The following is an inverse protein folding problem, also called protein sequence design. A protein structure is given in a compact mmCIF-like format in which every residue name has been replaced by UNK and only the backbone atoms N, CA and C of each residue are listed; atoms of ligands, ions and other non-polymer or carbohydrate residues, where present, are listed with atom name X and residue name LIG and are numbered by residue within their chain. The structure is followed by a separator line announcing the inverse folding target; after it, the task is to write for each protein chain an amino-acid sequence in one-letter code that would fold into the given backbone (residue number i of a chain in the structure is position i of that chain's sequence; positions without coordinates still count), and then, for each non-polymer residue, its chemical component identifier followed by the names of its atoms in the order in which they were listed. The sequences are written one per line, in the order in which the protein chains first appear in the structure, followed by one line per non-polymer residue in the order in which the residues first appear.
data_IF_532909599579
#
_entry.id   IF_532909599579
#
_cell.length_a   1.000
_cell.length_b   1.000
_cell.length_c   1.000
_cell.angle_alpha   90.00
_cell.angle_beta   90.00
_cell.angle_gamma   90.00
#
_symmetry.space_group_name_H-M   'P 1'
#
loop_
_entity.id
_entity.type
_entity.pdbx_description
1 polymer ?
#
# COMPACT_ATOMS: atom_id res chain seq x y z
N UNK A 1 -71.60 14.58 -36.38
CA UNK A 1 -70.30 14.26 -36.46
C UNK A 1 -69.86 14.65 -35.07
N UNK A 2 -69.15 13.63 -33.94
CA UNK A 2 -68.67 13.52 -32.87
C UNK A 2 -67.17 13.01 -32.94
N UNK A 3 -66.25 14.48 -32.67
CA UNK A 3 -64.58 13.66 -32.11
C UNK A 3 -64.66 13.47 -31.03
N UNK A 4 -64.14 12.53 -31.34
CA UNK A 4 -63.80 11.95 -29.79
C UNK A 4 -62.35 12.23 -29.95
N UNK A 5 -62.09 13.08 -28.97
CA UNK A 5 -60.35 13.13 -28.31
C UNK A 5 -59.95 11.92 -27.91
N UNK A 6 -58.61 11.96 -27.42
CA UNK A 6 -57.72 10.36 -27.30
C UNK A 6 -57.60 11.31 -25.75
N UNK A 7 -57.57 11.09 -24.50
CA UNK A 7 -56.95 11.17 -23.77
C UNK A 7 -55.73 10.66 -23.35
N UNK A 8 -54.74 10.40 -23.87
CA UNK A 8 -53.33 9.72 -23.55
C UNK A 8 -52.96 9.97 -22.22
N UNK A 9 -53.35 9.98 -21.00
CA UNK A 9 -52.64 10.15 -19.85
C UNK A 9 -51.61 9.50 -19.86
N UNK A 10 -50.28 10.10 -19.86
CA UNK A 10 -48.87 9.32 -19.34
C UNK A 10 -48.69 9.27 -18.23
N UNK A 11 -49.29 7.99 -17.55
CA UNK A 11 -48.97 7.38 -16.60
C UNK A 11 -47.65 7.57 -16.03
N UNK A 12 -46.95 7.89 -15.57
CA UNK A 12 -45.84 8.12 -14.94
C UNK A 12 -45.28 6.97 -13.38
N UNK A 13 -45.05 5.97 -14.14
CA UNK A 13 -44.90 5.03 -13.02
C UNK A 13 -43.99 5.37 -11.72
N UNK A 14 -44.77 6.10 -10.46
CA UNK A 14 -43.84 6.52 -9.38
C UNK A 14 -43.16 5.84 -8.60
N UNK A 15 -43.70 4.41 -9.12
CA UNK A 15 -43.15 3.42 -7.89
C UNK A 15 -41.55 2.95 -8.09
N UNK A 16 -40.61 2.90 -8.93
CA UNK A 16 -39.31 3.39 -9.48
C UNK A 16 -38.29 4.24 -8.31
N UNK A 17 -38.48 5.59 -8.73
CA UNK A 17 -38.05 6.46 -7.73
C UNK A 17 -38.16 6.15 -6.45
N UNK A 18 -39.22 6.07 -5.87
CA UNK A 18 -39.65 5.42 -4.25
C UNK A 18 -38.61 4.68 -3.86
N UNK A 19 -38.71 3.73 -4.50
CA UNK A 19 -37.78 2.25 -4.27
C UNK A 19 -36.52 2.06 -4.32
N UNK A 20 -35.83 3.23 -5.19
CA UNK A 20 -34.50 3.54 -5.30
C UNK A 20 -34.11 4.66 -4.17
N UNK A 21 -35.21 5.69 -4.04
CA UNK A 21 -34.66 6.32 -2.76
C UNK A 21 -34.96 5.83 -1.13
N UNK A 22 -35.30 4.63 -1.40
CA UNK A 22 -35.85 3.81 0.14
C UNK A 22 -34.07 2.96 0.35
N UNK A 23 -33.81 2.47 -0.66
CA UNK A 23 -32.90 1.80 -1.07
C UNK A 23 -31.61 2.68 -0.29
N UNK A 24 -31.49 4.24 -1.25
CA UNK A 24 -30.01 5.03 -0.99
C UNK A 24 -30.79 5.57 0.83
N UNK A 25 -31.46 5.82 1.06
CA UNK A 25 -32.03 5.69 2.50
C UNK A 25 -31.46 4.55 3.01
N UNK A 26 -31.34 3.34 3.37
CA UNK A 26 -31.56 2.02 3.55
C UNK A 26 -30.12 2.11 4.45
N UNK A 27 -28.86 2.27 2.77
CA UNK A 27 -27.63 1.90 2.49
C UNK A 27 -26.93 3.57 3.13
N UNK A 28 -27.56 4.57 3.48
CA UNK A 28 -27.47 5.78 3.79
C UNK A 28 -27.53 5.48 5.75
N UNK A 29 -28.60 4.31 6.60
CA UNK A 29 -29.06 4.27 7.72
C UNK A 29 -28.40 3.32 7.97
N UNK A 30 -27.58 2.13 6.81
CA UNK A 30 -26.53 1.21 7.42
C UNK A 30 -25.09 1.64 7.47
N UNK A 31 -25.20 2.35 6.53
CA UNK A 31 -23.72 2.99 6.76
C UNK A 31 -23.98 3.98 7.83
N UNK A 32 -24.51 4.53 8.48
CA UNK A 32 -24.59 5.11 9.71
C UNK A 32 -24.71 4.54 10.89
N UNK A 33 -25.55 3.10 10.73
CA UNK A 33 -25.61 2.19 11.82
C UNK A 33 -24.45 1.11 11.97
N UNK A 34 -24.18 0.81 10.76
CA UNK A 34 -22.68 0.13 10.50
C UNK A 34 -21.65 0.28 11.19
N UNK A 35 -21.34 1.42 12.07
CA UNK A 35 -20.07 1.70 12.55
C UNK A 35 -19.36 2.24 11.83
N UNK A 36 -18.33 2.72 12.93
CA UNK A 36 -17.21 3.35 12.39
C UNK A 36 -16.71 2.10 12.03
N UNK A 37 -15.52 2.21 10.84
CA UNK A 37 -14.53 1.49 10.46
C UNK A 37 -13.32 1.97 9.80
N UNK A 38 -12.20 1.52 10.41
CA UNK A 38 -10.93 1.73 10.14
C UNK A 38 -10.33 0.89 9.33
N UNK A 39 -9.94 1.60 7.78
CA UNK A 39 -8.70 0.71 6.84
C UNK A 39 -7.41 1.33 7.00
N UNK A 40 -6.88 0.19 7.11
CA UNK A 40 -5.20 0.07 7.13
C UNK A 40 -4.95 -0.67 6.16
N UNK A 41 -4.13 -0.19 5.35
CA UNK A 41 -3.27 -0.94 3.99
C UNK A 41 -1.51 -0.52 4.53
N UNK A 42 -1.42 -2.04 4.88
CA UNK A 42 0.26 -2.04 5.31
C UNK A 42 0.59 -2.07 3.89
N UNK A 43 1.83 -1.60 3.39
CA UNK A 43 2.99 -1.97 2.75
C UNK A 43 4.60 -2.35 3.10
N UNK A 44 4.92 -3.31 3.07
CA UNK A 44 5.94 -4.06 3.52
C UNK A 44 6.52 -3.65 2.79
N UNK A 45 8.00 -3.23 2.61
CA UNK A 45 8.70 -3.75 1.71
C UNK A 45 9.92 -4.73 1.99
N UNK A 46 9.81 -6.04 1.29
CA UNK A 46 10.82 -7.23 1.71
C UNK A 46 11.60 -7.24 0.88
N UNK A 47 12.12 -6.69 -0.54
CA UNK A 47 13.21 -6.90 -1.46
C UNK A 47 13.23 -5.79 -2.16
N UNK A 48 14.30 -5.51 -2.87
CA UNK A 48 14.20 -4.99 -3.99
C UNK A 48 13.58 -4.92 -5.04
N UNK A 49 12.79 -3.79 -5.48
CA UNK A 49 11.38 -4.00 -6.06
C UNK A 49 10.25 -4.77 -5.73
N UNK A 50 10.52 -5.46 -4.62
CA UNK A 50 9.03 -6.40 -3.93
C UNK A 50 8.93 -5.43 -2.85
N UNK A 51 7.56 -5.77 -3.20
CA UNK A 51 6.23 -5.39 -1.74
C UNK A 51 5.17 -6.35 -1.57
N UNK A 52 4.68 -6.57 -0.68
CA UNK A 52 4.12 -7.36 0.15
C UNK A 52 3.00 -6.12 0.61
N UNK A 53 1.43 -6.09 0.23
CA UNK A 53 0.08 -5.87 0.40
C UNK A 53 -0.75 -6.47 1.38
N UNK A 54 -0.83 -5.86 2.93
CA UNK A 54 -1.70 -6.46 4.10
C UNK A 54 -3.12 -5.12 3.76
N UNK A 55 -4.18 -5.60 3.97
CA UNK A 55 -5.32 -4.57 3.91
C UNK A 55 -5.90 -5.42 5.45
N UNK A 56 -5.81 -4.39 6.52
CA UNK A 56 -7.10 -5.01 7.23
C UNK A 56 -8.16 -3.81 7.37
N UNK A 57 -9.19 -4.20 7.64
CA UNK A 57 -11.02 -3.52 7.31
C UNK A 57 -11.50 -3.90 9.14
N UNK A 58 -11.26 -2.93 10.11
CA UNK A 58 -12.07 -3.45 11.22
C UNK A 58 -13.79 -2.59 11.36
N UNK A 59 -14.29 -3.76 11.73
CA UNK A 59 -15.59 -2.40 12.36
C UNK A 59 -15.39 -2.68 13.85
N UNK A 60 -15.42 -1.40 14.55
CA UNK A 60 -15.53 -1.22 15.40
C UNK A 60 -16.94 -1.56 16.33
N UNK A 61 -17.76 -1.65 15.47
CA UNK A 61 -18.76 -2.72 16.33
C UNK A 61 -18.91 -4.18 16.87
N UNK A 62 -17.70 -4.31 16.21
CA UNK A 62 -16.70 -5.87 16.53
C UNK A 62 -17.62 -7.04 15.14
N UNK A 63 -18.86 -6.66 14.51
CA UNK A 63 -19.25 -7.39 13.92
C UNK A 63 -19.45 -7.32 12.35
N UNK A 64 -18.80 -8.79 11.62
CA UNK A 64 -18.60 -8.22 10.65
C UNK A 64 -19.44 -7.64 9.55
N UNK A 65 -19.23 -6.12 9.00
CA UNK A 65 -20.30 -5.56 8.08
C UNK A 65 -20.25 -6.29 6.95
N UNK A 66 -21.81 -6.27 5.88
CA UNK A 66 -22.20 -6.85 4.77
C UNK A 66 -21.23 -7.03 3.84
N UNK A 67 -20.34 -5.56 3.70
CA UNK A 67 -19.80 -5.30 2.81
C UNK A 67 -18.28 -5.94 2.58
N UNK A 68 -18.13 -6.05 3.98
CA UNK A 68 -16.71 -7.05 3.83
C UNK A 68 -16.97 -8.55 3.37
N UNK A 69 -17.67 -9.17 3.81
CA UNK A 69 -17.97 -10.20 3.39
C UNK A 69 -18.18 -10.97 1.74
N UNK A 70 -19.10 -9.74 1.41
CA UNK A 70 -19.50 -9.53 -0.49
C UNK A 70 -17.82 -9.52 -0.74
N UNK A 71 -17.42 -8.12 -0.23
CA UNK A 71 -15.39 -8.35 -0.76
C UNK A 71 -14.56 -9.41 -0.24
N UNK A 72 -14.36 -10.52 0.36
CA UNK A 72 -13.80 -11.40 0.81
C UNK A 72 -14.60 -12.70 -0.16
N UNK A 73 -15.99 -12.82 -0.49
CA UNK A 73 -16.04 -13.81 -1.24
C UNK A 73 -15.67 -12.75 -3.00
N UNK A 74 -15.62 -11.90 -3.35
CA UNK A 74 -14.74 -11.06 -4.59
C UNK A 74 -13.99 -11.48 -4.84
N UNK A 75 -12.75 -11.35 -3.82
CA UNK A 75 -11.35 -11.59 -3.99
C UNK A 75 -11.13 -13.34 -3.76
N UNK A 76 -11.99 -14.49 -3.61
CA UNK A 76 -11.39 -15.43 -3.32
C UNK A 76 -10.69 -16.29 -4.31
N UNK A 77 -10.91 -15.66 -5.73
CA UNK A 77 -9.85 -16.28 -6.52
C UNK A 77 -8.71 -15.38 -7.02
N UNK A 78 -8.60 -14.31 -5.64
CA UNK A 78 -7.39 -13.33 -6.00
C UNK A 78 -6.55 -14.09 -5.23
N UNK A 79 -5.24 -13.58 -5.40
CA UNK A 79 -3.37 -14.51 -5.12
C UNK A 79 -3.97 -13.74 -3.26
N UNK A 80 -5.08 -12.97 -2.40
CA UNK A 80 -4.75 -12.79 -1.24
C UNK A 80 -5.22 -13.73 -0.52
N UNK A 81 -4.24 -14.11 0.47
CA UNK A 81 -4.94 -15.08 1.48
C UNK A 81 -5.98 -14.29 2.81
N UNK A 82 -6.57 -14.50 2.81
CA UNK A 82 -8.15 -14.29 3.25
C UNK A 82 -8.68 -14.41 4.39
N UNK A 83 -8.39 -13.73 6.06
CA UNK A 83 -8.79 -14.10 6.84
C UNK A 83 -10.18 -12.90 7.51
N UNK A 84 -10.99 -13.63 8.10
CA UNK A 84 -12.08 -12.89 8.77
C UNK A 84 -12.07 -13.42 9.84
N UNK A 85 -11.95 -12.34 11.19
CA UNK A 85 -12.76 -12.89 12.54
C UNK A 85 -13.12 -11.13 13.08
N UNK A 86 -14.26 -11.40 14.17
CA UNK A 86 -14.83 -10.64 14.84
C UNK A 86 -14.96 -9.08 14.66
N UNK A 87 -15.28 -9.27 13.25
CA UNK A 87 -15.72 -7.85 12.35
C UNK A 87 -14.31 -7.44 11.91
N UNK A 88 -13.07 -7.92 11.78
CA UNK A 88 -11.80 -7.55 11.15
C UNK A 88 -11.57 -8.93 9.75
N UNK A 89 -11.74 -8.06 9.04
CA UNK A 89 -11.73 -8.26 7.92
C UNK A 89 -9.66 -8.56 6.94
N UNK A 90 -9.23 -9.31 7.27
CA UNK A 90 -7.78 -8.77 6.89
C UNK A 90 -7.00 -9.88 5.43
N UNK A 91 -6.56 -9.06 4.36
CA UNK A 91 -6.32 -9.56 3.09
C UNK A 91 -4.84 -9.31 3.15
N UNK A 92 -3.98 -10.40 2.92
CA UNK A 92 -2.55 -10.50 2.62
C UNK A 92 -2.37 -11.55 1.18
N UNK A 93 -1.50 -10.47 0.85
CA UNK A 93 -0.76 -10.64 -0.58
C UNK A 93 0.69 -11.32 -0.50
N UNK A 94 1.02 -12.38 -1.01
CA UNK A 94 2.51 -12.77 -1.16
C UNK A 94 3.41 -11.51 -1.75
N UNK A 95 4.30 -11.73 -1.43
CA UNK A 95 5.88 -10.59 -1.44
C UNK A 95 5.52 -11.00 -3.24
N UNK A 96 5.54 -9.82 -3.99
CA UNK A 96 5.39 -9.28 -5.84
C UNK A 96 6.58 -8.44 -6.02
N UNK A 97 6.31 -8.09 -6.90
CA UNK A 97 7.03 -7.17 -7.44
C UNK A 97 6.13 -6.20 -7.06
N UNK A 98 6.65 -4.32 -7.49
CA UNK A 98 6.09 -3.21 -7.21
C UNK A 98 5.07 -3.70 -7.80
N UNK A 99 5.15 -3.34 -9.27
CA UNK A 99 4.13 -3.21 -10.41
C UNK A 99 3.09 -3.97 -10.30
N UNK A 100 3.34 -5.52 -9.97
CA UNK A 100 2.24 -6.55 -9.45
C UNK A 100 1.20 -5.85 -8.73
N UNK A 101 2.10 -5.70 -7.51
CA UNK A 101 1.55 -5.18 -6.50
C UNK A 101 0.40 -4.23 -6.09
N UNK A 102 0.94 -3.19 -7.00
CA UNK A 102 -0.23 -2.02 -7.67
C UNK A 102 -1.39 -2.28 -8.44
N UNK A 103 -1.19 -3.12 -9.23
CA UNK A 103 -2.33 -3.67 -10.32
C UNK A 103 -3.30 -4.32 -9.25
N UNK A 104 -2.59 -5.65 -8.18
CA UNK A 104 -3.52 -6.06 -6.91
C UNK A 104 -4.36 -5.04 -6.41
N UNK A 105 -3.27 -3.95 -5.87
CA UNK A 105 -3.86 -2.87 -5.08
C UNK A 105 -4.78 -2.23 -5.46
N UNK A 106 -5.25 -1.65 -6.90
CA UNK A 106 -5.48 -1.12 -7.62
C UNK A 106 -6.94 -1.82 -8.08
N UNK A 107 -6.93 -3.24 -8.21
CA UNK A 107 -8.43 -3.81 -8.66
C UNK A 107 -8.88 -4.44 -7.29
N UNK A 108 -8.54 -4.36 -5.78
CA UNK A 108 -8.57 -4.28 -4.58
C UNK A 108 -9.72 -2.76 -4.14
N UNK A 109 -8.69 -2.28 -4.65
CA UNK A 109 -9.98 -0.40 -4.54
C UNK A 109 -10.96 -0.40 -5.37
N UNK A 110 -10.91 -1.01 -6.73
CA UNK A 110 -11.45 -0.37 -7.33
C UNK A 110 -12.90 -1.42 -6.93
N UNK A 111 -12.58 -3.03 -6.73
CA UNK A 111 -13.99 -3.68 -6.31
C UNK A 111 -14.63 -3.35 -4.97
N UNK A 112 -13.87 -2.72 -4.06
CA UNK A 112 -14.66 -1.96 -2.93
C UNK A 112 -15.22 -0.84 -3.06
N UNK A 113 -14.72 -0.16 -3.90
CA UNK A 113 -15.41 1.09 -4.50
C UNK A 113 -16.40 0.82 -5.50
N UNK A 114 -16.59 -0.06 -6.20
CA UNK A 114 -17.92 -0.66 -6.83
C UNK A 114 -18.95 -0.96 -5.81
N UNK A 115 -18.11 -1.89 -4.76
CA UNK A 115 -19.41 -2.44 -3.77
C UNK A 115 -19.59 -1.36 -2.73
N UNK A 116 -19.17 0.29 -2.87
CA UNK A 116 -19.63 1.55 -2.30
C UNK A 116 -20.34 2.22 -2.94
N UNK A 117 -20.47 2.11 -4.48
CA UNK A 117 -21.07 2.87 -4.82
C UNK A 117 -20.86 3.96 -5.45
N UNK A 118 -19.38 4.01 -5.34
CA UNK A 118 -18.47 5.19 -5.62
C UNK A 118 -17.18 5.04 -6.45
N UNK A 119 -17.14 5.95 -7.04
CA UNK A 119 -16.59 6.14 -8.37
C UNK A 119 -14.88 6.79 -7.65
N UNK A 120 -13.82 5.91 -7.20
CA UNK A 120 -12.40 6.19 -7.38
C UNK A 120 -11.62 5.86 -8.17
N UNK A 121 -10.90 7.26 -8.40
CA UNK A 121 -10.00 6.91 -9.82
C UNK A 121 -8.84 6.32 -8.72
N UNK A 122 -8.15 5.27 -10.12
CA UNK A 122 -6.78 4.26 -9.58
C UNK A 122 -5.95 4.81 -8.79
N UNK A 123 -5.47 4.33 -7.64
CA UNK A 123 -4.49 4.75 -7.52
C UNK A 123 -2.97 4.65 -8.11
N UNK A 124 -2.17 5.78 -7.89
CA UNK A 124 -1.37 6.10 -8.55
C UNK A 124 0.01 5.98 -7.86
N UNK A 125 1.21 4.55 -8.91
CA UNK A 125 2.39 4.52 -7.91
C UNK A 125 3.70 4.91 -9.11
N UNK A 126 4.30 5.66 -8.67
CA UNK A 126 5.81 5.81 -9.60
C UNK A 126 6.84 5.65 -8.98
N UNK A 127 7.65 4.92 -9.23
CA UNK A 127 8.56 3.92 -8.39
C UNK A 127 10.33 3.98 -9.73
N UNK A 128 10.84 5.01 -9.04
CA UNK A 128 12.23 5.29 -10.23
C UNK A 128 13.44 4.60 -8.61
N UNK A 129 14.34 3.69 -9.60
CA UNK A 129 14.94 2.97 -8.60
C UNK A 129 16.48 3.26 -9.64
N UNK A 130 17.47 4.24 -8.79
CA UNK A 130 19.01 3.96 -9.18
C UNK A 130 19.68 3.41 -8.31
N UNK A 131 20.30 2.75 -9.24
CA UNK A 131 21.40 1.50 -9.12
C UNK A 131 22.53 2.38 -8.86
N UNK A 132 23.64 2.36 -7.61
CA UNK A 132 24.89 3.06 -7.25
C UNK A 132 25.42 1.37 -7.38
N UNK A 133 26.86 1.46 -7.58
CA UNK A 133 27.48 0.39 -6.72
C UNK A 133 27.27 -0.50 -5.31
N UNK A 134 27.48 0.31 -4.77
CA UNK A 134 27.07 0.31 -3.11
C UNK A 134 25.68 -0.37 -2.82
N UNK A 135 24.69 0.47 -3.67
CA UNK A 135 23.12 0.38 -3.11
C UNK A 135 22.65 1.35 -4.03
N UNK A 136 21.33 1.12 -3.97
CA UNK A 136 20.23 1.51 -4.80
C UNK A 136 19.18 2.65 -4.28
N UNK A 137 19.48 3.61 -4.81
CA UNK A 137 18.14 4.69 -4.22
C UNK A 137 16.94 4.59 -5.05
N UNK A 138 16.08 4.77 -4.22
CA UNK A 138 14.50 4.15 -4.53
C UNK A 138 13.99 5.30 -4.48
N UNK A 139 12.98 5.60 -5.14
CA UNK A 139 12.22 6.90 -5.11
C UNK A 139 10.83 6.32 -5.62
N UNK A 140 9.88 6.28 -4.95
CA UNK A 140 8.53 6.15 -4.54
C UNK A 140 7.67 7.53 -4.32
N UNK A 141 6.67 7.58 -5.43
CA UNK A 141 5.65 8.56 -5.76
C UNK A 141 3.75 7.97 -5.32
N UNK A 142 3.83 8.27 -4.80
CA UNK A 142 1.74 7.46 -4.59
C UNK A 142 1.34 8.34 -4.18
N UNK A 143 -0.12 8.51 -5.25
CA UNK A 143 -1.24 9.29 -5.46
C UNK A 143 -2.17 8.31 -5.38
N UNK A 144 -3.19 9.03 -4.27
CA UNK A 144 -4.41 8.92 -3.98
C UNK A 144 -5.30 9.49 -4.12
N UNK A 145 -6.46 9.77 -4.82
CA UNK A 145 -7.23 10.45 -5.37
C UNK A 145 -8.84 10.13 -4.60
N UNK A 146 -8.74 10.79 -3.43
CA UNK A 146 -10.07 10.57 -2.45
C UNK A 146 -10.68 11.52 -2.44
N UNK A 147 -11.38 12.55 -3.62
CA UNK A 147 -11.98 13.85 -3.65
C UNK A 147 -14.18 13.31 -4.14
N UNK A 148 -13.92 12.01 -4.55
CA UNK A 148 -15.16 11.86 -4.24
C UNK A 148 -15.73 10.79 -3.65
N UNK A 149 -14.58 10.76 -2.12
CA UNK A 149 -14.96 10.08 -1.25
C UNK A 149 -15.27 11.46 -0.58
N UNK A 150 -16.48 11.39 0.06
CA UNK A 150 -17.27 12.33 1.29
C UNK A 150 -16.46 11.85 2.66
N UNK A 151 -16.29 12.84 3.66
CA UNK A 151 -15.59 12.52 4.92
C UNK A 151 -16.87 12.29 5.64
N UNK A 152 -17.02 10.62 5.94
CA UNK A 152 -18.02 10.33 6.63
C UNK A 152 -17.54 9.93 8.17
N UNK A 153 -18.16 10.52 8.95
CA UNK A 153 -17.87 10.41 10.80
C UNK A 153 -17.67 9.23 10.51
N UNK A 154 -16.31 8.50 11.40
CA UNK A 154 -16.28 7.17 11.94
C UNK A 154 -15.27 6.37 10.95
N UNK A 155 -15.01 6.74 9.60
CA UNK A 155 -14.48 6.39 8.57
C UNK A 155 -13.03 6.84 8.69
N UNK A 156 -12.15 5.81 9.12
CA UNK A 156 -10.51 5.39 9.08
C UNK A 156 -10.01 5.67 8.02
N UNK A 157 -9.54 6.32 7.46
CA UNK A 157 -8.06 5.71 6.25
C UNK A 157 -6.80 5.82 6.56
N UNK A 158 -5.99 4.57 6.52
CA UNK A 158 -4.53 4.56 6.99
C UNK A 158 -3.73 4.45 5.89
N UNK A 159 -2.77 4.55 5.70
CA UNK A 159 -1.34 3.17 5.09
C UNK A 159 -0.16 3.04 5.90
N UNK A 160 0.16 1.82 6.13
CA UNK A 160 1.23 1.82 6.83
C UNK A 160 2.34 1.50 6.19
N UNK A 161 3.32 2.17 5.88
CA UNK A 161 4.74 1.86 5.07
C UNK A 161 5.53 1.11 6.40
N UNK A 162 6.60 -0.25 6.39
CA UNK A 162 7.28 -1.38 6.76
C UNK A 162 8.33 -1.30 5.99
N UNK A 163 9.50 -1.62 5.96
CA UNK A 163 10.31 -1.08 6.82
C UNK A 163 10.75 0.22 6.35
N UNK A 164 10.44 1.73 6.90
CA UNK A 164 10.47 2.85 6.84
C UNK A 164 11.29 3.60 7.88
N UNK A 165 12.33 4.79 7.51
CA UNK A 165 12.49 5.60 8.57
C UNK A 165 11.69 7.16 8.21
N UNK A 166 11.18 7.58 9.27
CA UNK A 166 11.04 9.45 9.13
C UNK A 166 11.94 9.76 8.14
N UNK A 167 13.18 10.03 8.06
CA UNK A 167 13.80 10.70 6.98
C UNK A 167 13.78 10.41 5.62
N UNK A 168 12.86 9.24 5.20
CA UNK A 168 12.45 8.15 4.05
C UNK A 168 11.41 9.13 3.46
N UNK A 169 10.51 10.27 4.15
CA UNK A 169 9.22 10.99 3.61
C UNK A 169 9.80 12.06 3.41
N UNK A 170 9.32 12.44 2.33
CA UNK A 170 9.89 13.84 1.19
C UNK A 170 8.65 14.89 1.51
N UNK A 171 7.69 14.05 1.02
CA UNK A 171 6.57 15.05 0.79
C UNK A 171 5.17 14.09 1.38
N UNK A 172 3.94 14.21 1.98
CA UNK A 172 3.26 13.70 2.84
C UNK A 172 2.41 14.83 3.01
N UNK A 173 1.20 14.84 1.81
CA UNK A 173 -0.04 15.82 2.07
C UNK A 173 -1.25 15.41 1.76
N UNK A 174 -2.37 15.76 2.47
CA UNK A 174 -2.54 16.68 3.28
C UNK A 174 -1.91 16.46 4.70
N UNK A 175 -1.84 15.53 4.85
CA UNK A 175 -2.06 15.02 6.31
C UNK A 175 -0.06 14.67 6.51
N UNK A 176 0.54 14.75 7.81
CA UNK A 176 2.11 14.28 7.38
C UNK A 176 1.58 13.10 7.91
N UNK A 177 3.18 12.26 7.60
CA UNK A 177 3.65 10.37 8.16
C UNK A 177 3.48 10.76 9.73
N UNK A 178 3.54 9.73 10.64
CA UNK A 178 3.78 9.66 11.93
C UNK A 178 4.59 8.24 12.28
N UNK A 179 5.89 8.51 12.79
CA UNK A 179 5.99 7.07 13.14
C UNK A 179 5.07 6.21 14.18
N UNK A 180 4.65 4.97 13.98
CA UNK A 180 4.08 4.00 14.72
C UNK A 180 4.88 4.02 16.02
N UNK A 181 4.05 3.67 17.31
CA UNK A 181 4.85 3.77 18.67
C UNK A 181 5.63 2.61 18.61
N UNK A 182 6.26 2.35 19.06
CA UNK A 182 6.88 0.71 19.42
C UNK A 182 6.97 0.50 20.75
N UNK A 183 6.53 -1.00 21.30
CA UNK A 183 6.79 -0.97 22.88
C UNK A 183 7.92 -1.43 23.29
N UNK A 184 7.91 -1.27 24.00
CA UNK A 184 9.51 -1.35 24.74
C UNK A 184 10.40 -2.93 24.57
N UNK A 185 11.17 -2.98 24.31
CA UNK A 185 12.01 -4.17 23.54
C UNK A 185 11.87 -4.86 22.33
N UNK A 186 10.51 -3.92 21.69
CA UNK A 186 9.96 -4.25 20.48
C UNK A 186 10.96 -4.18 19.27
N UNK A 187 11.51 -5.41 18.57
CA UNK A 187 12.52 -5.86 17.66
C UNK A 187 11.63 -5.44 16.10
N UNK A 188 10.51 -5.23 15.87
CA UNK A 188 9.64 -5.19 14.95
C UNK A 188 10.43 -3.89 14.25
N UNK A 189 10.21 -4.17 12.70
CA UNK A 189 10.91 -2.80 12.06
C UNK A 189 10.48 -1.59 12.22
N UNK A 190 10.94 -0.70 11.91
CA UNK A 190 10.00 0.76 12.38
C UNK A 190 8.83 1.19 10.70
N UNK A 191 7.71 1.77 11.52
CA UNK A 191 6.91 1.63 10.54
C UNK A 191 6.38 3.07 10.85
N UNK A 192 5.98 3.35 9.45
CA UNK A 192 5.22 5.21 9.46
C UNK A 192 3.84 4.46 8.89
N UNK A 193 2.86 5.46 9.16
CA UNK A 193 1.27 5.78 9.57
C UNK A 193 0.92 7.05 9.08
N UNK A 194 0.45 6.86 7.43
CA UNK A 194 0.18 8.13 6.92
C UNK A 194 -1.84 8.10 6.87
N UNK A 195 -2.20 8.33 7.89
CA UNK A 195 -3.72 8.98 7.41
C UNK A 195 -3.91 9.82 6.02
N UNK A 196 -4.56 9.10 5.30
CA UNK A 196 -5.41 9.50 4.05
C UNK A 196 -6.27 10.69 5.02
N UNK A 197 -6.88 11.49 3.71
CA UNK A 197 -7.91 12.47 3.77
C UNK A 197 -9.01 12.80 3.03
N UNK A 198 -9.88 12.18 3.36
CA UNK A 198 -11.67 11.50 2.20
C UNK A 198 -11.58 13.41 1.59
N UNK A 199 -12.05 13.46 0.30
CA UNK A 199 -12.19 14.69 0.31
C UNK A 199 -11.43 15.37 -0.76
N UNK A 200 -10.03 14.70 -0.89
CA UNK A 200 -8.75 15.37 -0.88
C UNK A 200 -7.62 14.02 -1.92
N UNK A 201 -7.02 14.85 -2.54
CA UNK A 201 -5.71 14.33 -3.41
C UNK A 201 -4.58 13.95 -2.15
N UNK A 202 -4.10 12.88 -1.95
CA UNK A 202 -3.19 12.43 -0.86
C UNK A 202 -2.19 12.39 -1.56
N UNK A 203 -1.10 12.52 -1.54
CA UNK A 203 -0.09 12.56 -2.12
C UNK A 203 1.34 12.12 -1.02
N UNK A 204 1.98 11.18 -1.38
CA UNK A 204 3.14 10.92 -0.62
C UNK A 204 4.38 9.99 -1.84
N UNK A 205 5.51 10.83 -1.16
CA UNK A 205 7.04 11.04 -1.69
C UNK A 205 7.86 10.40 -0.96
N UNK A 206 8.17 9.39 -1.16
CA UNK A 206 8.91 9.10 -0.50
C UNK A 206 10.58 8.60 -0.90
N UNK A 207 12.00 8.53 -0.87
CA UNK A 207 13.43 8.44 -0.71
C UNK A 207 13.93 7.74 0.04
N UNK A 208 14.21 6.47 -0.04
CA UNK A 208 15.05 5.48 0.45
C UNK A 208 16.22 5.55 -0.29
N UNK A 209 17.10 4.87 0.87
CA UNK A 209 18.69 3.97 0.33
C UNK A 209 18.74 2.85 1.09
N UNK A 210 19.40 2.12 0.28
CA UNK A 210 18.77 0.38 0.20
C UNK A 210 20.75 -0.27 0.10
N UNK A 211 21.42 -0.37 0.85
CA UNK A 211 22.83 -1.23 0.18
C UNK A 211 22.14 -2.15 -0.40
N UNK A 212 23.19 -2.73 -1.29
CA UNK A 212 23.36 -3.43 -2.02
C UNK A 212 24.27 -4.62 -1.32
N UNK A 213 23.71 -5.77 -1.53
CA UNK A 213 24.24 -7.24 -1.02
C UNK A 213 25.28 -7.18 -1.88
N UNK A 214 25.26 -7.58 -2.84
CA UNK A 214 26.13 -8.13 -4.22
C UNK A 214 27.68 -6.81 -4.33
N UNK A 215 27.07 -5.76 -4.02
CA UNK A 215 28.09 -4.43 -4.42
C UNK A 215 28.87 -4.22 -3.02
N UNK A 216 28.27 -4.52 -1.69
CA UNK A 216 28.85 -4.91 -0.33
C UNK A 216 29.44 -5.98 -0.76
N UNK A 217 29.33 -7.03 -1.02
CA UNK A 217 30.38 -7.80 -1.67
C UNK A 217 31.71 -7.87 -2.00
N UNK A 218 31.37 -7.58 -3.36
CA UNK A 218 32.65 -7.04 -4.43
C UNK A 218 33.33 -5.94 -3.99
N UNK A 219 32.60 -5.29 -3.16
CA UNK A 219 33.92 -4.41 -2.34
C UNK A 219 34.09 -5.01 -0.88
N UNK A 220 34.24 -6.04 -0.33
CA UNK A 220 34.62 -6.90 0.32
C UNK A 220 35.99 -8.04 -0.20
N UNK A 221 35.39 -8.33 -1.73
CA UNK A 221 36.56 -8.97 -2.48
C UNK A 221 37.36 -8.03 -2.79
N UNK A 222 37.09 -6.98 -3.32
CA UNK A 222 38.15 -6.44 -3.88
C UNK A 222 39.56 -5.54 -2.85
N UNK A 223 38.59 -5.46 -1.52
CA UNK A 223 39.38 -4.88 -0.12
C UNK A 223 40.40 -5.78 -0.14
N UNK A 224 40.21 -7.03 0.03
CA UNK A 224 40.78 -8.24 0.60
C UNK A 224 41.97 -8.75 -0.43
N UNK A 225 41.59 -8.28 -2.14
CA UNK A 225 42.84 -8.34 -2.86
C UNK A 225 43.40 -7.32 -2.61
N UNK A 226 42.87 -6.03 -2.49
CA UNK A 226 43.76 -5.12 -2.36
C UNK A 226 44.99 -5.36 -0.93
N UNK A 227 44.66 -5.93 -0.10
CA UNK A 227 45.02 -5.85 0.96
C UNK A 227 46.13 -7.20 0.96
N UNK A 228 45.60 -8.37 -0.06
CA UNK A 228 46.76 -9.69 -0.15
C UNK A 228 47.92 -8.71 -0.74
N UNK A 229 47.73 -7.85 -2.20
CA UNK A 229 48.70 -7.73 -2.76
C UNK A 229 49.78 -6.60 -2.20
N UNK A 230 48.81 -5.25 -1.22
CA UNK A 230 49.93 -4.77 -0.25
C UNK A 230 50.23 -5.60 0.24
N UNK A 231 50.44 -6.79 0.95
CA UNK A 231 51.41 -7.41 2.22
C UNK A 231 52.46 -7.83 1.32
N UNK A 232 52.16 -8.84 -0.17
CA UNK A 232 52.89 -9.00 -1.16
C UNK A 232 53.86 -7.93 -1.39
N UNK A 233 53.64 -6.79 -1.79
CA UNK A 233 54.98 -5.46 -1.81
C UNK A 233 55.60 -5.24 -0.34
N UNK A 234 54.57 -5.24 0.37
CA UNK A 234 55.28 -5.21 1.81
C UNK A 234 56.24 -6.21 2.27
N UNK A 235 56.39 -7.51 1.70
CA UNK A 235 57.17 -8.72 1.82
C UNK A 235 58.35 -8.65 0.86
N UNK A 236 58.11 -7.93 -0.01
CA UNK A 236 58.93 -7.90 -1.06
C UNK A 236 60.06 -6.77 -1.24
N UNK A 237 59.74 -5.79 -0.45
CA UNK A 237 59.94 -4.25 -0.17
C UNK A 237 61.20 -4.87 1.35
N UNK A 238 60.44 -5.72 2.25
CA UNK A 238 60.94 -6.20 3.43
C UNK A 238 62.35 -7.22 2.95
N UNK A 239 62.42 -7.10 1.85
CA UNK A 239 63.06 -9.04 1.56
C UNK A 239 63.27 -9.74 1.77
N UNK A 240 61.58 -10.35 2.12
CA UNK A 240 61.29 -11.35 2.23
C UNK A 240 60.72 -12.37 1.21
N UNK A 241 61.79 -13.14 0.40
CA UNK A 241 60.73 -13.68 -0.77
C UNK A 241 61.81 -13.82 -2.15
N UNK A 242 63.06 -13.33 -1.82
CA UNK A 242 64.08 -13.51 -3.05
C UNK A 242 63.86 -15.07 -3.02
N UNK A 243 63.67 -16.07 -3.97
CA UNK A 243 64.84 -17.61 -3.71
C UNK A 243 65.96 -17.26 -4.03
N UNK A 244 66.55 -17.99 -3.13
CA UNK A 244 68.34 -18.07 -3.16
C UNK A 244 68.00 -18.81 -4.86
N UNK A 245 68.49 -18.33 -5.77
CA UNK A 245 68.98 -19.27 -7.03
C UNK A 245 70.50 -19.99 -6.63
N UNK A 246 70.43 -22.00 -6.58
CA UNK A 246 71.53 -22.48 -6.08
C UNK A 246 72.44 -21.88 -7.34
N UNK A 247 73.64 -22.01 -6.65
CA UNK A 247 74.71 -21.47 -7.29
C UNK A 247 75.79 -22.74 -8.10
#
# INVERSE_FOLDING_TARGET
PGAREPQGGVQVDAAPLGFAVLVVVLLLLTALLGGCVDLDTTLRFTGPGRVQISQTSRSLTGQPLPWQRQLARSLQDSPFTIRQRHGELRLRAPSLPARQALELLSASVARAADLAAVELPPPQLRSVERNWLLGVRQHMDLELDLRALEPLPGLSLAVTLEPLQPRAVRLAEPLPVRPLPRGPGSKAPQALRWRLQPGSLNHLELSCWRWSRLGLGALGVGLLLGLVSLLQRLRLAAGFGLPQLPA
#
